data_IF_487833255300
#
_entry.id   IF_487833255300
#
_cell.length_a   1.000
_cell.length_b   1.000
_cell.length_c   1.000
_cell.angle_alpha   90.00
_cell.angle_beta   90.00
_cell.angle_gamma   90.00
#
_symmetry.space_group_name_H-M   'P 1'
#
loop_
_entity.id
_entity.type
_entity.pdbx_description
1 polymer ?
#
# COMPACT_ATOMS: atom_id res chain seq x y z
N UNK A 1 42.52 -45.58 -23.95
CA UNK A 1 41.74 -44.51 -24.27
C UNK A 1 41.74 -43.57 -23.56
N UNK A 2 41.86 -42.53 -24.46
CA UNK A 2 41.96 -41.16 -23.61
C UNK A 2 41.70 -40.17 -22.62
N UNK A 3 42.41 -40.18 -21.72
CA UNK A 3 41.83 -39.16 -20.75
C UNK A 3 42.14 -37.43 -20.91
N UNK A 4 41.06 -36.73 -21.06
CA UNK A 4 41.46 -35.34 -21.41
C UNK A 4 40.84 -34.34 -20.29
N UNK A 5 42.50 -34.45 -19.74
CA UNK A 5 42.42 -33.08 -19.33
C UNK A 5 42.66 -31.65 -19.57
N UNK A 6 41.25 -30.76 -18.83
CA UNK A 6 41.22 -29.60 -19.01
C UNK A 6 42.25 -28.60 -18.63
N UNK A 7 42.60 -27.54 -19.95
CA UNK A 7 43.68 -26.34 -18.95
C UNK A 7 42.90 -25.21 -17.70
N UNK A 8 43.93 -25.36 -16.97
CA UNK A 8 43.65 -24.05 -16.39
C UNK A 8 44.07 -22.85 -16.91
N UNK A 9 43.13 -21.88 -16.87
CA UNK A 9 43.22 -20.57 -17.31
C UNK A 9 43.63 -19.37 -16.23
N UNK A 10 45.12 -19.01 -16.65
CA UNK A 10 45.23 -18.44 -15.47
C UNK A 10 45.21 -16.48 -15.87
N UNK A 11 44.29 -16.09 -15.06
CA UNK A 11 44.17 -15.15 -15.45
C UNK A 11 44.87 -13.50 -14.75
N UNK A 12 45.87 -12.95 -15.44
CA UNK A 12 46.68 -12.18 -14.98
C UNK A 12 45.94 -10.90 -13.98
N UNK A 13 46.04 -10.58 -13.09
CA UNK A 13 46.19 -9.16 -11.89
C UNK A 13 46.54 -8.43 -12.88
N UNK A 14 46.52 -7.38 -13.12
CA UNK A 14 46.99 -5.51 -13.68
C UNK A 14 46.21 -4.47 -12.57
N UNK A 15 47.20 -3.92 -11.99
CA UNK A 15 47.25 -3.53 -11.38
C UNK A 15 47.07 -1.74 -11.58
N UNK A 16 46.14 -0.58 -11.87
CA UNK A 16 46.35 0.30 -12.10
C UNK A 16 46.10 1.47 -11.38
N UNK A 17 48.28 1.79 -11.07
CA UNK A 17 48.00 3.38 -10.44
C UNK A 17 47.31 4.31 -11.71
N UNK A 18 46.54 5.49 -11.05
CA UNK A 18 46.75 6.71 -11.72
C UNK A 18 46.22 7.83 -10.52
N UNK A 19 47.52 8.52 -10.48
CA UNK A 19 47.40 9.84 -9.43
C UNK A 19 47.55 11.04 -10.71
N UNK A 20 46.30 11.69 -9.94
CA UNK A 20 45.53 13.17 -10.61
C UNK A 20 45.36 13.76 -9.36
N UNK A 21 46.19 14.74 -8.70
CA UNK A 21 45.78 16.12 -7.89
C UNK A 21 45.27 16.99 -9.15
N UNK A 22 43.91 17.84 -8.73
CA UNK A 22 44.54 19.26 -8.95
C UNK A 22 43.23 20.02 -7.90
N UNK A 23 43.52 21.15 -7.54
CA UNK A 23 42.73 22.16 -6.88
C UNK A 23 41.41 22.81 -7.30
N UNK A 24 40.55 23.52 -6.43
CA UNK A 24 40.40 24.47 -6.22
C UNK A 24 38.74 24.73 -5.75
N UNK A 25 38.53 25.71 -5.06
CA UNK A 25 37.80 26.51 -4.21
C UNK A 25 36.13 25.82 -3.72
N UNK A 26 36.06 25.80 -2.51
CA UNK A 26 35.11 27.73 -2.22
C UNK A 26 33.76 27.88 -2.47
N UNK A 27 32.60 27.70 -1.80
CA UNK A 27 32.78 28.52 -0.43
C UNK A 27 31.83 27.38 0.36
N UNK A 28 31.71 27.81 1.91
CA UNK A 28 30.85 27.25 3.28
C UNK A 28 29.68 28.47 3.03
N UNK A 29 28.32 28.20 3.20
CA UNK A 29 27.40 29.09 3.72
C UNK A 29 27.05 28.80 4.61
N UNK A 30 27.56 29.10 5.84
CA UNK A 30 27.15 28.85 7.34
C UNK A 30 25.04 29.68 6.86
N UNK A 31 24.58 28.55 7.81
CA UNK A 31 23.26 28.94 8.50
C UNK A 31 23.03 29.66 9.18
N UNK A 32 22.64 31.19 9.85
CA UNK A 32 22.32 32.13 10.80
C UNK A 32 21.43 31.04 11.86
N UNK A 33 21.80 31.35 13.25
CA UNK A 33 21.32 30.94 14.26
C UNK A 33 19.92 31.94 14.57
N UNK A 34 18.86 30.83 15.42
CA UNK A 34 17.56 31.63 15.43
C UNK A 34 18.25 31.85 17.37
N UNK A 35 18.25 32.90 17.51
CA UNK A 35 17.93 33.42 19.29
C UNK A 35 16.35 33.62 19.48
N UNK A 36 16.07 32.64 20.64
CA UNK A 36 14.36 32.69 21.40
C UNK A 36 14.23 34.20 22.16
N UNK A 37 13.53 34.90 22.16
CA UNK A 37 13.22 35.68 23.03
C UNK A 37 11.98 36.52 22.97
N UNK A 38 11.10 36.31 23.50
CA UNK A 38 9.84 36.41 23.71
C UNK A 38 8.93 38.02 23.23
N UNK A 39 7.77 37.81 23.00
CA UNK A 39 7.06 38.74 23.01
C UNK A 39 5.11 38.02 23.88
N UNK A 40 4.92 38.60 24.82
CA UNK A 40 3.56 39.08 25.46
C UNK A 40 2.33 38.36 25.64
N UNK A 41 1.70 37.72 26.55
CA UNK A 41 0.50 37.30 26.53
C UNK A 41 -0.68 38.84 26.71
N UNK A 42 -1.50 39.19 26.02
CA UNK A 42 -2.60 39.72 26.45
C UNK A 42 -3.61 39.32 26.06
N UNK A 43 -4.78 39.07 27.63
CA UNK A 43 -5.70 38.46 27.28
C UNK A 43 -7.35 39.78 27.21
N UNK A 44 -8.20 39.37 26.60
CA UNK A 44 -9.34 39.45 26.68
C UNK A 44 -10.28 38.39 25.69
N UNK A 45 -11.21 38.38 27.70
CA UNK A 45 -12.75 37.90 27.56
C UNK A 45 -13.56 38.87 26.64
N UNK A 46 -14.43 37.93 25.86
CA UNK A 46 -15.90 38.39 25.11
C UNK A 46 -16.81 36.80 25.30
N UNK A 47 -17.74 37.09 26.20
CA UNK A 47 -18.81 36.29 26.36
C UNK A 47 -19.98 36.37 24.73
N UNK A 48 -20.58 35.47 24.66
CA UNK A 48 -21.70 35.83 24.02
C UNK A 48 -22.51 35.67 22.80
N UNK A 49 -22.73 34.62 21.99
CA UNK A 49 -23.47 34.60 21.11
C UNK A 49 -24.16 33.14 20.32
N UNK A 50 -25.74 33.40 21.11
CA UNK A 50 -26.53 32.08 20.14
C UNK A 50 -27.07 32.39 19.00
N UNK A 51 -26.60 31.17 17.92
CA UNK A 51 -27.11 31.28 16.99
C UNK A 51 -28.11 29.96 16.71
N UNK A 52 -29.33 30.15 17.12
CA UNK A 52 -30.32 28.96 16.39
C UNK A 52 -30.57 29.21 14.74
N UNK A 53 -31.42 27.89 13.85
CA UNK A 53 -31.58 27.94 13.10
C UNK A 53 -30.92 27.39 11.79
N UNK A 54 -31.45 25.95 11.35
CA UNK A 54 -32.34 25.79 10.98
C UNK A 54 -32.51 24.47 10.65
N UNK A 55 -33.36 23.14 11.31
CA UNK A 55 -33.75 21.87 11.17
C UNK A 55 -34.13 22.04 9.83
N UNK A 56 -33.21 21.51 8.88
CA UNK A 56 -33.17 20.64 7.49
C UNK A 56 -33.73 19.00 7.50
N UNK A 57 -35.16 18.54 7.91
CA UNK A 57 -35.31 17.28 7.80
C UNK A 57 -34.59 16.59 6.55
N UNK A 58 -33.67 16.19 6.08
CA UNK A 58 -33.28 15.49 5.32
C UNK A 58 -33.45 14.00 5.53
N UNK A 59 -34.47 13.30 5.02
CA UNK A 59 -34.83 11.58 4.97
C UNK A 59 -33.74 11.21 3.93
N UNK A 60 -32.61 11.23 4.58
CA UNK A 60 -31.63 10.13 3.85
C UNK A 60 -31.75 9.05 4.11
N UNK A 61 -31.98 7.96 3.61
CA UNK A 61 -31.27 7.00 4.17
C UNK A 61 -29.86 6.78 4.98
N UNK A 62 -30.02 6.25 6.27
CA UNK A 62 -28.48 6.01 6.44
C UNK A 62 -26.92 5.96 5.95
N UNK A 63 -26.18 6.90 5.64
CA UNK A 63 -25.45 6.51 4.49
C UNK A 63 -24.47 5.90 5.84
N UNK A 64 -24.29 4.42 5.83
CA UNK A 64 -23.38 3.99 6.89
C UNK A 64 -22.18 4.33 6.70
N UNK A 65 -21.84 4.52 7.77
CA UNK A 65 -20.12 5.08 7.96
C UNK A 65 -19.41 4.00 7.83
N UNK A 66 -18.11 4.51 7.43
CA UNK A 66 -16.89 3.82 7.41
C UNK A 66 -16.55 2.93 9.24
N UNK A 67 -16.24 1.48 8.99
CA UNK A 67 -15.86 1.53 10.59
C UNK A 67 -15.02 2.20 11.33
N UNK A 68 -14.11 2.78 10.77
CA UNK A 68 -12.82 3.41 11.19
C UNK A 68 -12.38 4.65 10.35
N UNK A 69 -11.73 5.87 11.18
CA UNK A 69 -11.27 7.04 10.51
C UNK A 69 -10.58 6.70 9.17
N UNK A 70 -9.47 5.50 9.34
CA UNK A 70 -8.75 5.18 8.01
C UNK A 70 -9.06 3.43 7.81
N UNK A 71 -8.61 3.66 6.42
CA UNK A 71 -8.70 2.19 5.87
C UNK A 71 -7.56 2.35 5.00
N UNK A 72 -6.52 1.26 5.44
CA UNK A 72 -5.24 0.92 4.86
C UNK A 72 -5.03 0.19 4.06
N UNK A 73 -6.51 -0.80 3.69
CA UNK A 73 -6.61 -2.12 2.96
C UNK A 73 -7.84 -2.33 2.66
N UNK A 74 -8.44 -2.62 1.32
CA UNK A 74 -9.59 -3.14 0.80
C UNK A 74 -9.49 -4.12 -0.25
N UNK A 75 -9.89 -5.45 0.02
CA UNK A 75 -9.72 -6.71 -0.51
C UNK A 75 -10.57 -7.58 -0.44
N UNK A 76 -10.65 -8.36 -1.44
CA UNK A 76 -12.06 -9.68 -1.60
C UNK A 76 -11.19 -10.92 -0.90
N UNK A 77 -11.60 -11.58 -0.08
CA UNK A 77 -11.92 -13.01 0.15
C UNK A 77 -11.90 -13.39 -0.87
N UNK A 78 -11.10 -14.31 -1.41
CA UNK A 78 -11.58 -15.63 -2.81
C UNK A 78 -12.27 -16.91 -2.17
N UNK A 79 -12.60 -17.19 -0.67
CA UNK A 79 -12.75 -17.83 -0.37
C UNK A 79 -14.76 -17.90 -0.38
N UNK A 80 -15.06 -16.85 -0.26
CA UNK A 80 -16.58 -16.22 0.19
C UNK A 80 -16.63 -15.41 -0.80
N UNK A 81 -15.34 -14.52 -1.56
CA UNK A 81 -16.30 -13.19 -2.17
C UNK A 81 -16.17 -11.94 -1.38
N UNK A 82 -16.59 -11.97 0.01
CA UNK A 82 -16.67 -10.99 0.84
C UNK A 82 -15.62 -10.11 1.14
N UNK A 83 -16.23 -8.71 0.59
CA UNK A 83 -15.22 -7.61 1.28
C UNK A 83 -14.19 -7.05 2.43
N UNK A 84 -13.40 -7.47 2.66
CA UNK A 84 -12.72 -6.83 3.65
C UNK A 84 -11.62 -5.33 3.91
N UNK A 85 -12.12 -4.95 5.04
CA UNK A 85 -11.25 -3.62 5.45
C UNK A 85 -10.40 -3.59 6.43
N UNK A 86 -9.45 -3.89 6.01
CA UNK A 86 -8.01 -3.11 7.11
C UNK A 86 -7.54 -1.77 8.05
N UNK A 87 -8.43 -1.55 9.11
CA UNK A 87 -7.83 -0.42 9.57
C UNK A 87 -7.52 -0.40 10.74
N UNK A 88 -7.55 0.63 11.82
CA UNK A 88 -7.22 1.12 12.76
C UNK A 88 -8.06 0.34 13.83
N UNK A 89 -9.27 -0.26 13.59
CA UNK A 89 -10.07 -0.82 14.67
C UNK A 89 -10.17 -2.39 14.77
N UNK A 90 -9.15 -2.87 13.65
CA UNK A 90 -9.28 -4.16 13.22
C UNK A 90 -9.82 -4.48 11.76
N UNK A 91 -9.85 -5.69 11.32
CA UNK A 91 -10.25 -6.20 10.31
C UNK A 91 -11.64 -6.11 10.30
N UNK A 92 -12.46 -5.68 8.90
CA UNK A 92 -13.93 -5.77 9.21
C UNK A 92 -13.96 -6.49 7.80
N UNK A 93 -15.53 -7.51 7.71
CA UNK A 93 -16.23 -7.62 6.94
C UNK A 93 -17.26 -6.90 6.44
N UNK A 94 -17.28 -7.12 5.15
CA UNK A 94 -18.36 -6.17 4.81
C UNK A 94 -19.90 -7.10 4.51
N UNK A 95 -21.08 -6.43 5.04
CA UNK A 95 -22.38 -7.55 5.00
C UNK A 95 -23.30 -6.91 4.80
N UNK A 96 -24.44 -7.23 4.36
CA UNK A 96 -25.63 -6.69 4.32
C UNK A 96 -26.25 -5.69 5.44
N UNK A 97 -25.93 -6.37 6.33
CA UNK A 97 -26.08 -5.03 7.70
C UNK A 97 -25.26 -4.51 8.39
N UNK A 98 -23.91 -3.57 7.40
CA UNK A 98 -22.80 -3.07 7.39
C UNK A 98 -21.85 -4.23 7.99
N UNK A 99 -20.43 -3.31 8.30
CA UNK A 99 -19.22 -3.61 8.42
C UNK A 99 -19.25 -4.78 9.51
N UNK A 100 -19.15 -5.64 9.85
CA UNK A 100 -18.91 -7.06 10.99
C UNK A 100 -17.18 -6.93 11.31
N UNK A 101 -17.03 -6.94 12.58
CA UNK A 101 -15.20 -6.92 12.71
C UNK A 101 -15.09 -8.46 12.94
N UNK A 102 -13.57 -9.10 11.94
CA UNK A 102 -13.71 -9.97 12.36
C UNK A 102 -12.29 -10.31 13.28
N UNK A 103 -11.98 -11.23 14.53
CA UNK A 103 -10.96 -11.37 15.53
C UNK A 103 -10.33 -10.22 15.94
N UNK A 104 -9.50 -10.25 16.62
CA UNK A 104 -8.93 -9.58 17.36
C UNK A 104 -9.06 -7.75 17.00
N UNK A 105 -8.83 -7.06 18.08
CA UNK A 105 -8.53 -5.52 17.35
C UNK A 105 -6.89 -5.48 17.75
N UNK A 106 -6.75 -5.34 16.13
CA UNK A 106 -5.28 -4.84 15.65
C UNK A 106 -5.46 -3.91 15.12
N UNK A 107 -4.33 -2.13 14.85
CA UNK A 107 -4.22 -1.85 14.05
C UNK A 107 -3.67 -1.85 12.81
N UNK A 108 -3.99 -2.09 11.72
CA UNK A 108 -3.78 -3.18 10.56
C UNK A 108 -3.39 -1.86 9.78
N UNK A 109 -2.29 -1.72 9.54
CA UNK A 109 -1.58 -0.47 9.02
C UNK A 109 -0.78 -1.05 7.18
N UNK A 110 -0.70 -2.44 7.29
CA UNK A 110 -0.50 -3.39 6.00
C UNK A 110 -1.44 -4.22 6.12
N UNK A 111 -1.90 -5.03 4.89
CA UNK A 111 -2.93 -5.71 4.47
C UNK A 111 -3.00 -6.21 3.05
N UNK A 112 -2.74 -7.45 2.93
CA UNK A 112 -2.75 -8.09 1.50
C UNK A 112 -3.28 -9.79 1.62
N UNK A 113 -4.26 -10.16 0.85
CA UNK A 113 -4.73 -11.39 0.63
C UNK A 113 -3.42 -11.96 -0.19
N UNK A 114 -3.50 -13.40 0.52
CA UNK A 114 -2.89 -14.45 -0.06
C UNK A 114 -3.33 -15.20 -0.63
N UNK A 115 -4.53 -15.83 -0.49
CA UNK A 115 -5.46 -16.48 -0.37
C UNK A 115 -6.53 -16.96 -0.45
N UNK A 116 -7.62 -17.57 -0.23
CA UNK A 116 -9.08 -17.99 -0.18
C UNK A 116 -8.26 -18.05 1.58
N UNK A 117 -9.29 -17.47 2.19
CA UNK A 117 -9.28 -17.51 3.46
C UNK A 117 -7.51 -17.26 4.30
N UNK A 118 -6.78 -16.78 3.66
CA UNK A 118 -5.30 -16.28 4.27
C UNK A 118 -5.02 -15.08 3.39
N UNK A 119 -4.49 -14.40 4.64
CA UNK A 119 -3.94 -12.90 3.83
C UNK A 119 -2.53 -12.38 5.04
N UNK A 120 -1.82 -11.81 5.02
CA UNK A 120 -1.20 -11.31 5.55
C UNK A 120 -2.30 -10.00 6.37
N UNK A 121 -0.88 -9.16 7.63
CA UNK A 121 -0.91 -7.84 7.64
C UNK A 121 0.26 -7.61 8.24
N UNK A 122 0.27 -6.20 8.64
CA UNK A 122 1.40 -5.28 9.70
C UNK A 122 0.52 -4.45 9.93
N UNK A 123 1.67 -3.74 11.56
CA UNK A 123 0.96 -2.76 12.68
C UNK A 123 0.78 -2.94 14.21
N UNK A 124 -0.27 -2.39 14.84
CA UNK A 124 -0.04 -2.58 16.08
C UNK A 124 -1.32 -3.19 16.78
N UNK A 125 -0.65 -3.97 18.06
CA UNK A 125 -1.68 -4.92 18.32
C UNK A 125 -2.90 -3.52 19.45
N UNK A 126 -3.81 -4.12 19.59
CA UNK A 126 -4.95 -3.30 20.12
C UNK A 126 -4.45 -3.66 21.50
N UNK A 127 -5.53 -3.22 22.47
CA UNK A 127 -5.37 -3.42 24.12
C UNK A 127 -5.88 -4.57 24.32
N UNK A 128 -5.17 -5.08 25.37
CA UNK A 128 -5.63 -6.91 25.24
C UNK A 128 -5.13 -7.45 24.30
N UNK A 129 -4.63 -7.55 23.61
CA UNK A 129 -4.51 -8.32 22.26
C UNK A 129 -3.21 -8.87 22.79
N UNK A 130 -1.83 -9.77 22.94
CA UNK A 130 -0.76 -10.09 23.29
C UNK A 130 -0.37 -10.52 22.35
N UNK A 131 0.02 -9.51 21.45
CA UNK A 131 1.39 -9.80 19.95
C UNK A 131 2.38 -8.65 20.79
N UNK A 132 3.62 -8.83 19.66
CA UNK A 132 4.68 -7.80 19.62
C UNK A 132 4.18 -6.50 19.54
N UNK A 133 4.87 -5.37 20.29
CA UNK A 133 4.59 -4.39 19.06
C UNK A 133 5.69 -3.61 18.59
N UNK A 134 5.52 -3.44 17.13
CA UNK A 134 4.63 -3.44 16.23
C UNK A 134 4.92 -4.93 16.07
N UNK A 135 3.67 -5.68 15.25
CA UNK A 135 3.28 -6.58 15.20
C UNK A 135 4.38 -7.76 14.20
N UNK A 136 5.24 -7.55 13.34
CA UNK A 136 5.88 -7.07 11.87
C UNK A 136 4.54 -7.75 11.11
N UNK A 137 4.94 -8.91 10.50
CA UNK A 137 4.36 -9.55 9.59
C UNK A 137 3.32 -10.66 10.44
N UNK A 138 1.94 -10.41 10.82
CA UNK A 138 0.92 -11.27 10.98
C UNK A 138 0.38 -12.44 10.00
N UNK A 139 -0.21 -13.61 9.98
CA UNK A 139 -0.91 -14.21 9.14
C UNK A 139 -2.22 -14.77 9.68
N UNK A 140 -2.97 -15.35 8.76
CA UNK A 140 -4.03 -16.03 9.34
C UNK A 140 -4.67 -16.75 8.22
N UNK A 141 -4.82 -17.58 8.47
CA UNK A 141 -5.45 -18.99 7.67
C UNK A 141 -7.04 -18.99 7.73
N UNK A 142 -7.73 -18.31 8.65
CA UNK A 142 -9.13 -18.42 9.12
C UNK A 142 -10.11 -17.06 8.66
N UNK A 143 -9.46 -16.64 7.73
CA UNK A 143 -10.47 -15.37 6.91
C UNK A 143 -10.05 -13.71 8.07
N UNK A 144 -8.74 -14.08 8.80
CA UNK A 144 -8.37 -13.03 10.06
C UNK A 144 -9.22 -13.32 11.23
N UNK A 145 -10.01 -14.36 11.64
CA UNK A 145 -10.50 -14.62 13.16
C UNK A 145 -9.41 -14.82 13.68
N UNK A 146 -8.82 -15.24 13.25
CA UNK A 146 -6.76 -15.50 14.60
C UNK A 146 -5.95 -15.08 13.61
N UNK A 147 -5.03 -14.48 14.41
CA UNK A 147 -3.54 -13.92 13.72
C UNK A 147 -2.04 -14.65 14.20
N UNK A 148 -1.47 -15.77 14.01
CA UNK A 148 0.13 -15.28 14.23
C UNK A 148 1.09 -14.93 13.57
N UNK A 149 1.84 -14.30 14.58
CA UNK A 149 2.98 -13.65 14.66
C UNK A 149 3.97 -14.44 13.69
N UNK A 150 4.20 -14.05 12.24
CA UNK A 150 5.30 -14.77 11.60
C UNK A 150 6.71 -14.49 11.49
N UNK A 151 7.10 -12.80 11.37
CA UNK A 151 8.37 -12.39 11.51
C UNK A 151 8.49 -11.34 12.10
N UNK A 152 9.39 -10.58 11.61
CA UNK A 152 10.04 -9.49 12.05
C UNK A 152 8.58 -8.42 13.58
N UNK A 153 8.70 -8.99 14.15
CA UNK A 153 8.05 -8.98 15.24
C UNK A 153 8.99 -7.78 16.26
N UNK A 154 8.34 -6.61 16.58
CA UNK A 154 9.16 -5.74 17.71
C UNK A 154 10.34 -4.64 16.72
N UNK A 155 10.22 -5.11 15.34
CA UNK A 155 10.86 -4.50 14.27
C UNK A 155 10.25 -3.47 13.09
N UNK A 156 9.69 -4.54 12.27
CA UNK A 156 9.08 -3.60 11.21
C UNK A 156 7.35 -3.38 11.44
N UNK A 157 6.59 -1.97 10.78
CA UNK A 157 5.57 -1.72 10.68
C UNK A 157 5.29 -1.16 9.51
N UNK A 158 5.04 -2.43 8.64
CA UNK A 158 4.67 -2.63 7.02
C UNK A 158 3.47 -1.84 6.89
N UNK A 159 3.81 -0.41 5.94
CA UNK A 159 2.45 0.54 6.04
C UNK A 159 2.09 0.20 4.59
N UNK A 160 2.87 -0.99 3.40
CA UNK A 160 2.51 -1.41 2.31
C UNK A 160 2.56 -2.81 2.12
N UNK A 161 2.04 -3.71 2.01
CA UNK A 161 2.35 -5.24 1.45
C UNK A 161 1.70 -5.50 0.63
N UNK A 162 2.17 -6.42 -0.10
CA UNK A 162 1.76 -7.19 -1.41
C UNK A 162 1.98 -8.29 -1.42
N UNK A 163 1.06 -9.18 -1.75
CA UNK A 163 1.68 -10.77 -1.97
C UNK A 163 1.34 -11.50 -3.00
N UNK A 164 2.11 -12.91 -3.46
CA UNK A 164 1.96 -13.41 -4.78
C UNK A 164 2.54 -14.78 -4.85
N UNK A 165 2.43 -15.08 -5.70
CA UNK A 165 2.88 -17.08 -5.86
C UNK A 165 4.57 -16.92 -6.01
N UNK A 166 5.13 -15.19 -5.94
CA UNK A 166 6.47 -15.62 -5.36
C UNK A 166 6.77 -15.30 -4.21
N UNK A 167 5.70 -14.92 -3.22
CA UNK A 167 6.11 -14.45 -2.13
C UNK A 167 5.39 -13.19 -1.67
N UNK A 168 6.05 -12.17 -0.24
CA UNK A 168 5.39 -10.90 0.20
C UNK A 168 6.18 -10.00 -0.12
N UNK A 169 5.98 -8.79 -0.34
CA UNK A 169 6.68 -7.61 -0.66
C UNK A 169 6.15 -6.79 0.47
N UNK A 170 7.18 -5.84 1.36
CA UNK A 170 6.58 -5.38 2.39
C UNK A 170 7.34 -3.83 2.13
N UNK A 171 6.85 -2.66 2.62
CA UNK A 171 7.74 -1.91 3.25
C UNK A 171 6.95 -0.88 4.04
N UNK A 172 8.29 -1.20 5.18
CA UNK A 172 8.58 -0.31 6.11
C UNK A 172 9.41 0.73 6.53
N UNK A 173 9.56 1.77 5.33
CA UNK A 173 10.60 2.47 5.24
C UNK A 173 11.64 2.00 4.21
N UNK A 174 11.73 0.64 4.44
CA UNK A 174 12.48 -0.07 3.54
C UNK A 174 11.77 -1.47 2.47
N UNK A 175 11.90 -0.84 1.15
CA UNK A 175 11.26 -2.08 0.50
C UNK A 175 12.04 -3.79 0.59
N UNK A 176 11.28 -4.13 1.00
CA UNK A 176 11.92 -5.54 1.20
C UNK A 176 10.94 -6.87 0.86
N UNK A 177 11.42 -8.36 0.59
CA UNK A 177 10.97 -9.24 -0.02
C UNK A 177 10.97 -10.50 0.60
N UNK A 178 10.43 -11.65 1.26
CA UNK A 178 10.60 -12.27 1.39
C UNK A 178 9.71 -13.53 0.57
N UNK A 179 10.21 -14.72 0.06
CA UNK A 179 9.43 -16.01 -0.46
C UNK A 179 9.06 -16.58 0.69
N UNK A 180 8.89 -16.63 1.40
CA UNK A 180 8.52 -17.55 2.68
C UNK A 180 7.70 -16.71 3.96
N UNK A 181 7.62 -15.68 3.91
CA UNK A 181 7.43 -14.28 4.80
C UNK A 181 8.59 -14.76 6.40
N UNK A 182 9.56 -14.81 5.97
CA UNK A 182 10.43 -15.30 7.34
C UNK A 182 11.92 -14.43 7.44
N UNK A 183 12.23 -14.92 5.73
CA UNK A 183 13.87 -14.91 5.94
C UNK A 183 13.86 -13.25 4.38
N UNK A 184 14.08 -11.94 5.11
CA UNK A 184 13.75 -11.12 4.54
C UNK A 184 15.02 -10.51 3.32
N UNK A 185 15.12 -10.34 2.17
CA UNK A 185 15.76 -9.15 1.69
C UNK A 185 15.85 -7.92 1.14
N UNK A 186 16.87 -6.66 1.47
CA UNK A 186 15.91 -5.26 0.77
C UNK A 186 16.17 -5.39 -0.14
N UNK A 187 15.07 -4.62 -0.61
CA UNK A 187 14.84 -4.18 -2.78
C UNK A 187 15.24 -2.56 -3.26
N UNK A 188 16.28 -2.95 -3.29
CA UNK A 188 16.50 -0.95 -3.95
C UNK A 188 15.80 -0.64 -5.24
N UNK A 189 14.82 0.19 -4.36
CA UNK A 189 13.72 1.03 -5.20
C UNK A 189 14.33 2.43 -5.97
N UNK A 190 14.02 2.90 -6.58
CA UNK A 190 14.55 4.62 -7.28
C UNK A 190 13.94 5.69 -6.35
N UNK A 191 12.99 5.27 -5.71
CA UNK A 191 11.49 6.37 -5.30
C UNK A 191 11.39 5.78 -3.75
N UNK A 192 10.93 6.64 -2.89
CA UNK A 192 10.39 6.14 -1.52
C UNK A 192 8.58 5.97 -2.20
N UNK A 193 8.55 4.17 -1.62
CA UNK A 193 7.01 4.19 -1.74
C UNK A 193 6.52 4.56 -0.93
N UNK A 194 4.56 5.01 -1.79
CA UNK A 194 3.80 5.06 -0.89
C UNK A 194 2.98 3.66 -0.65
N UNK A 195 2.46 3.28 -1.93
CA UNK A 195 1.87 1.55 -1.90
C UNK A 195 2.76 0.92 -2.87
N UNK A 196 2.38 -0.52 -2.59
CA UNK A 196 3.55 -1.35 -3.44
C UNK A 196 2.22 -2.58 -3.98
N UNK A 197 2.21 -3.02 -5.21
CA UNK A 197 1.61 -3.99 -5.76
C UNK A 197 2.64 -5.41 -6.90
N UNK A 198 2.06 -5.98 -6.67
CA UNK A 198 2.78 -7.26 -6.81
C UNK A 198 1.78 -8.20 -7.98
N UNK A 199 2.18 -8.56 -9.29
CA UNK A 199 1.74 -9.89 -10.61
C UNK A 199 1.73 -10.83 -9.46
N UNK A 200 0.02 -11.50 -10.01
CA UNK A 200 -0.48 -12.84 -8.81
C UNK A 200 1.19 -13.71 -9.11
N UNK A 201 2.03 -13.82 -10.19
CA UNK A 201 3.41 -14.96 -10.02
C UNK A 201 4.42 -13.92 -9.58
N UNK A 202 4.52 -12.69 -9.28
CA UNK A 202 5.58 -12.28 -8.33
C UNK A 202 6.62 -11.45 -9.10
N UNK A 203 6.37 -11.93 -10.79
CA UNK A 203 7.86 -10.90 -11.21
C UNK A 203 7.55 -9.40 -11.67
N UNK A 204 6.50 -9.20 -11.54
CA UNK A 204 5.84 -7.59 -11.89
C UNK A 204 6.20 -7.06 -10.59
N UNK A 205 6.43 -6.14 -10.10
CA UNK A 205 6.26 -5.28 -8.95
C UNK A 205 5.95 -3.80 -9.32
N UNK A 206 5.00 -3.28 -9.04
CA UNK A 206 4.84 -1.69 -8.98
C UNK A 206 4.89 -1.28 -7.31
N UNK A 207 5.58 -0.02 -7.34
CA UNK A 207 5.58 1.12 -6.31
C UNK A 207 4.78 2.75 -6.73
N UNK A 208 4.26 3.16 -5.76
CA UNK A 208 3.78 4.41 -5.82
C UNK A 208 4.75 5.46 -5.55
N UNK A 209 4.68 6.61 -5.76
CA UNK A 209 5.60 7.72 -4.93
C UNK A 209 4.89 9.04 -5.53
N UNK A 210 5.51 10.01 -4.83
CA UNK A 210 5.23 11.75 -4.61
C UNK A 210 6.10 11.69 -6.29
N UNK A 211 7.04 10.84 -6.60
CA UNK A 211 8.03 11.52 -7.26
C UNK A 211 7.49 10.62 -8.90
N UNK A 212 6.23 9.80 -8.81
CA UNK A 212 5.53 9.17 -9.97
C UNK A 212 5.90 7.44 -9.10
N UNK A 213 4.94 6.57 -10.07
CA UNK A 213 5.41 5.36 -9.92
C UNK A 213 6.92 4.33 -10.19
N UNK A 214 7.01 3.51 -10.19
CA UNK A 214 8.22 2.93 -10.35
C UNK A 214 7.41 1.39 -10.93
N UNK A 215 8.66 0.71 -11.86
CA UNK A 215 7.92 -1.05 -11.75
C UNK A 215 9.48 -1.61 -12.00
N UNK A 216 9.33 -2.61 -11.55
CA UNK A 216 10.19 -3.73 -12.09
C UNK A 216 9.88 -4.76 -12.87
N UNK A 217 10.38 -5.72 -13.94
CA UNK A 217 9.91 -6.95 -14.35
C UNK A 217 10.92 -8.12 -13.66
N UNK A 218 11.44 -7.38 -12.80
CA UNK A 218 12.43 -9.53 -12.26
C UNK A 218 12.55 -9.45 -11.26
N UNK A 219 10.97 -9.01 -10.64
CA UNK A 219 10.71 -9.18 -8.67
C UNK A 219 11.60 -8.34 -7.95
N UNK A 220 11.86 -6.61 -8.18
CA UNK A 220 12.45 -5.83 -7.82
C UNK A 220 14.42 -6.06 -7.86
N UNK A 221 14.80 -6.64 -8.63
CA UNK A 221 15.74 -6.69 -9.40
C UNK A 221 16.64 -5.45 -9.73
N UNK A 222 15.75 -4.98 -10.84
CA UNK A 222 16.14 -3.88 -11.13
C UNK A 222 14.60 -2.56 -11.52
N UNK A 223 14.63 -1.88 -11.49
CA UNK A 223 13.18 -0.98 -11.89
C UNK A 223 13.86 0.31 -12.76
N UNK A 224 12.28 0.92 -12.89
CA UNK A 224 12.44 1.90 -13.89
C UNK A 224 11.14 2.95 -13.57
N UNK A 225 11.50 4.33 -13.39
CA UNK A 225 10.22 5.26 -12.85
C UNK A 225 9.47 5.44 -14.53
N UNK A 226 8.18 5.23 -14.27
CA UNK A 226 7.38 5.55 -15.42
C UNK A 226 6.82 6.84 -15.47
N UNK A 227 7.76 7.79 -16.31
CA UNK A 227 7.72 8.92 -16.50
C UNK A 227 6.42 9.76 -17.73
N UNK A 228 5.72 8.79 -17.98
CA UNK A 228 4.89 8.79 -18.89
C UNK A 228 3.53 8.76 -18.01
N UNK A 229 3.59 7.77 -17.41
CA UNK A 229 2.46 7.04 -16.29
C UNK A 229 1.88 8.37 -15.26
N UNK A 230 0.43 8.28 -15.27
CA UNK A 230 -0.36 9.47 -14.30
C UNK A 230 0.10 9.39 -12.75
N UNK A 231 0.17 10.39 -11.87
CA UNK A 231 0.52 10.20 -10.30
C UNK A 231 -0.35 9.30 -9.75
N UNK A 232 0.20 8.42 -9.08
CA UNK A 232 -0.68 6.97 -8.71
C UNK A 232 -0.05 7.37 -7.28
N UNK A 233 -1.54 6.61 -6.13
CA UNK A 233 -1.26 6.82 -4.60
C UNK A 233 -1.32 5.75 -4.32
N UNK A 234 -2.69 4.67 -4.69
CA UNK A 234 -3.13 3.31 -4.45
C UNK A 234 -2.80 2.81 -5.63
N UNK A 235 -2.88 1.21 -6.11
CA UNK A 235 -2.47 0.42 -7.07
C UNK A 235 -2.61 -1.01 -6.91
N UNK A 236 -3.27 -1.43 -7.35
CA UNK A 236 -3.67 -2.71 -7.07
C UNK A 236 -4.28 -3.60 -8.28
N UNK A 237 -3.68 -4.82 -8.54
CA UNK A 237 -3.95 -5.73 -9.80
C UNK A 237 -5.40 -6.83 -9.87
N UNK A 238 -6.22 -6.51 -10.94
CA UNK A 238 -7.18 -7.36 -11.51
C UNK A 238 -6.96 -8.71 -11.64
N UNK A 239 -5.49 -8.83 -12.22
CA UNK A 239 -5.00 -10.08 -12.99
C UNK A 239 -3.76 -10.32 -13.12
N UNK A 240 -2.93 -11.08 -14.00
CA UNK A 240 -1.65 -11.09 -14.57
C UNK A 240 -1.72 -9.61 -15.72
N UNK A 241 -2.19 -8.82 -16.43
CA UNK A 241 -1.81 -7.96 -17.12
C UNK A 241 -2.63 -6.85 -17.18
N UNK A 242 -3.79 -6.96 -15.91
CA UNK A 242 -4.56 -5.45 -15.85
C UNK A 242 -4.48 -5.00 -14.18
N UNK A 243 -4.23 -3.70 -14.22
CA UNK A 243 -3.58 -2.79 -12.80
C UNK A 243 -4.69 -1.68 -12.74
N UNK A 244 -5.53 -1.42 -11.81
CA UNK A 244 -5.72 0.05 -10.83
C UNK A 244 -4.74 0.85 -10.60
N UNK A 245 -5.41 2.05 -10.66
CA UNK A 245 -4.51 3.12 -10.16
C UNK A 245 -5.39 4.07 -9.95
N UNK A 246 -5.37 4.81 -8.49
CA UNK A 246 -6.10 5.78 -8.33
C UNK A 246 -5.31 6.93 -7.82
N UNK A 247 -5.01 8.06 -8.19
CA UNK A 247 -4.50 8.88 -7.81
C UNK A 247 -4.78 9.85 -6.07
N UNK A 248 -4.10 10.70 -5.66
CA UNK A 248 -4.16 11.70 -4.07
C UNK A 248 -5.87 12.00 -4.44
N UNK A 249 -6.30 12.89 -5.94
CA UNK A 249 -7.52 13.60 -6.31
C UNK A 249 -8.68 12.54 -6.98
N UNK A 250 -8.70 10.95 -6.59
CA UNK A 250 -9.47 10.39 -6.82
C UNK A 250 -9.51 10.21 -8.69
N UNK A 251 -8.38 9.94 -9.46
CA UNK A 251 -8.29 9.68 -10.70
C UNK A 251 -8.20 8.55 -10.78
N UNK A 252 -9.26 7.68 -12.29
CA UNK A 252 -8.68 6.68 -11.79
C UNK A 252 -8.24 6.64 -13.13
N UNK A 253 -6.90 5.54 -13.49
CA UNK A 253 -6.38 5.04 -14.61
C UNK A 253 -6.17 3.77 -14.31
N UNK A 254 -6.23 3.00 -15.58
CA UNK A 254 -6.30 1.70 -15.94
C UNK A 254 -4.74 0.91 -16.66
N UNK A 255 -4.27 0.04 -16.63
CA UNK A 255 -3.20 -0.58 -16.87
C UNK A 255 -3.49 -1.86 -17.53
N UNK A 256 -3.23 -2.46 -19.34
CA UNK A 256 -3.88 -3.78 -19.62
C UNK A 256 -2.41 -4.46 -20.13
N UNK A 257 -1.49 -3.69 -19.45
CA UNK A 257 0.21 -4.67 -19.93
C UNK A 257 0.96 -4.44 -19.34
N UNK A 258 0.46 -5.08 -17.95
CA UNK A 258 1.41 -5.01 -16.28
C UNK A 258 2.34 -3.82 -16.28
N UNK A 259 1.16 -2.83 -15.99
CA UNK A 259 1.40 -1.70 -15.58
C UNK A 259 2.46 -0.79 -16.41
N UNK A 260 3.05 -1.14 -17.84
CA UNK A 260 4.01 -0.74 -18.41
C UNK A 260 3.34 0.46 -19.27
N UNK A 261 2.18 0.96 -19.69
CA UNK A 261 1.41 1.89 -20.12
C UNK A 261 -0.09 1.81 -19.66
N UNK A 262 -0.32 3.09 -18.82
CA UNK A 262 -1.63 3.51 -18.40
C UNK A 262 -2.54 4.53 -18.92
N UNK A 263 -3.93 4.64 -18.86
CA UNK A 263 -4.98 5.27 -19.82
C UNK A 263 -5.97 5.92 -18.30
N UNK A 264 -6.00 6.82 -18.17
CA UNK A 264 -7.27 7.36 -17.33
C UNK A 264 -8.31 7.60 -17.94
N UNK A 265 -9.34 6.20 -17.25
CA UNK A 265 -10.85 6.31 -16.92
C UNK A 265 -12.22 6.69 -16.65
N UNK A 266 -11.88 7.64 -15.37
CA UNK A 266 -13.02 8.01 -14.68
C UNK A 266 -12.36 8.56 -13.24
N UNK A 267 -13.28 9.15 -12.39
CA UNK A 267 -12.99 9.59 -10.95
C UNK A 267 -13.94 8.82 -9.90
N UNK A 268 -13.16 8.60 -8.95
CA UNK A 268 -14.08 7.97 -7.46
C UNK A 268 -14.32 10.02 -7.05
N UNK A 269 -15.47 10.12 -6.04
CA UNK A 269 -15.31 11.16 -5.25
C UNK A 269 -14.96 10.74 -4.04
N UNK A 270 -14.76 11.58 -3.17
CA UNK A 270 -13.29 12.02 -1.93
C UNK A 270 -12.04 11.78 -2.19
N UNK A 271 -11.36 11.88 -1.04
CA UNK A 271 -9.89 11.12 -1.41
C UNK A 271 -10.06 10.09 -0.87
N UNK A 272 -8.85 9.33 -1.74
CA UNK A 272 -9.15 7.36 -1.71
C UNK A 272 -8.38 7.15 -0.56
N UNK A 273 -8.51 5.96 0.47
CA UNK A 273 -7.86 5.82 1.65
C UNK A 273 -7.15 4.75 0.80
N UNK A 274 -7.75 3.18 0.09
CA UNK A 274 -7.67 2.28 -0.18
C UNK A 274 -8.35 1.49 -1.38
N UNK A 275 -7.47 1.03 -2.36
CA UNK A 275 -7.77 0.08 -3.73
C UNK A 275 -8.01 -1.32 -3.85
N UNK A 276 -8.77 -2.07 -4.14
CA UNK A 276 -8.51 -3.62 -4.63
C UNK A 276 -9.30 -3.56 -5.76
N UNK A 277 -8.51 -4.73 -6.81
CA UNK A 277 -9.01 -4.74 -8.10
C UNK A 277 -8.97 -6.87 -7.95
N UNK A 278 -9.89 -7.18 -8.45
CA UNK A 278 -10.26 -9.06 -8.69
C UNK A 278 -11.09 -9.16 -10.06
N UNK A 279 -10.42 -9.66 -10.64
CA UNK A 279 -11.83 -10.57 -11.75
C UNK A 279 -12.58 -11.60 -11.19
N UNK A 280 -13.82 -11.10 -11.51
CA UNK A 280 -14.98 -12.11 -11.54
C UNK A 280 -14.99 -13.45 -12.02
N UNK A 281 -15.55 -14.27 -11.38
CA UNK A 281 -15.62 -15.98 -12.60
C UNK A 281 -15.97 -15.48 -13.67
N UNK A 282 -17.02 -14.62 -14.46
CA UNK A 282 -17.46 -14.27 -15.66
C UNK A 282 -16.90 -13.56 -15.92
N UNK A 283 -15.37 -13.33 -16.25
CA UNK A 283 -14.17 -12.49 -16.49
C UNK A 283 -14.39 -10.80 -16.53
N UNK A 284 -15.25 -10.78 -16.13
CA UNK A 284 -15.14 -8.96 -15.29
C UNK A 284 -14.45 -8.28 -14.68
N UNK A 285 -14.58 -7.10 -14.58
CA UNK A 285 -13.45 -6.56 -13.74
C UNK A 285 -14.16 -6.42 -12.40
N UNK A 286 -14.04 -6.49 -11.02
CA UNK A 286 -14.50 -5.52 -10.02
C UNK A 286 -13.64 -4.61 -9.71
N UNK A 287 -13.63 -3.55 -9.49
CA UNK A 287 -12.57 -2.29 -8.62
C UNK A 287 -13.60 -1.67 -7.57
N UNK A 288 -12.74 -1.88 -6.53
CA UNK A 288 -13.36 -1.31 -5.21
C UNK A 288 -12.20 0.22 -4.63
N UNK A 289 -12.88 0.94 -4.08
CA UNK A 289 -11.91 1.82 -3.84
C UNK A 289 -13.05 2.51 -2.16
N UNK A 290 -12.13 2.76 -1.53
CA UNK A 290 -12.63 3.18 0.02
C UNK A 290 -11.90 4.53 -0.35
N UNK A 291 -13.01 5.54 0.33
CA UNK A 291 -13.04 7.14 0.37
C UNK A 291 -13.88 7.28 1.60
N UNK A 292 -13.46 8.67 2.45
CA UNK A 292 -13.94 9.42 3.42
C UNK A 292 -15.66 8.83 3.51
N UNK A 293 -15.97 8.86 2.02
CA UNK A 293 -17.95 8.79 1.60
C UNK A 293 -18.10 6.96 1.88
N UNK A 294 -17.47 6.15 1.92
CA UNK A 294 -17.76 4.80 1.57
C UNK A 294 -16.74 3.90 0.81
N UNK A 295 -17.01 2.88 0.62
CA UNK A 295 -16.55 2.05 -0.36
C UNK A 295 -17.64 2.09 -1.74
N UNK A 296 -17.14 2.44 -3.00
CA UNK A 296 -17.18 2.65 -4.24
C UNK A 296 -16.78 1.42 -4.75
N UNK A 297 -18.32 0.77 -6.03
CA UNK A 297 -17.60 -0.38 -6.60
C UNK A 297 -17.58 0.01 -7.77
N UNK A 298 -16.87 -0.23 -9.11
CA UNK A 298 -16.77 0.19 -10.39
C UNK A 298 -16.97 -1.74 -11.16
N UNK A 299 -17.60 -1.68 -12.12
CA UNK A 299 -18.12 -2.57 -13.64
C UNK A 299 -17.49 -2.25 -14.36
N UNK A 300 -16.94 -1.20 -14.82
CA UNK A 300 -16.47 -1.08 -16.37
C UNK A 300 -15.72 -0.37 -16.81
N UNK A 301 -14.48 -1.05 -15.71
CA UNK A 301 -12.82 -0.35 -15.82
C UNK A 301 -12.52 0.71 -15.48
N UNK A 302 -13.46 1.61 -14.34
CA UNK A 302 -13.36 2.29 -13.40
C UNK A 302 -13.86 3.98 -14.27
N UNK A 303 -14.50 3.59 -15.04
CA UNK A 303 -15.34 5.12 -15.95
C UNK A 303 -16.43 5.07 -15.00
N UNK A 304 -16.67 4.77 -14.24
CA UNK A 304 -17.89 5.15 -13.42
C UNK A 304 -17.94 3.99 -11.86
N UNK A 305 -18.48 4.90 -10.73
CA UNK A 305 -18.73 4.24 -9.53
C UNK A 305 -20.24 4.55 -9.25
N UNK A 306 -20.59 3.15 -8.46
CA UNK A 306 -21.83 2.88 -7.03
C UNK A 306 -21.30 2.71 -6.04
N UNK A 307 -21.98 3.56 -4.86
CA UNK A 307 -21.42 3.01 -3.31
C UNK A 307 -21.74 1.50 -3.47
N UNK A 308 -20.89 0.60 -2.81
CA UNK A 308 -21.90 -0.37 -2.23
C UNK A 308 -22.39 -0.21 -0.91
N UNK A 309 -23.38 -0.84 -1.38
CA UNK A 309 -24.90 -1.05 0.08
C UNK A 309 -23.86 -1.67 0.92
N UNK A 310 -24.71 -1.17 2.12
CA UNK A 310 -24.43 -1.55 3.48
C UNK A 310 -24.99 -1.93 4.10
#
# INVERSE_FOLDING_TARGET
MTTLSRPRIRVPLRAATLSAALLLAGCSSAEPAVDPAAVEQHGGDVEGGESQHSEGQHDGGDAVTLPSAHVHGVAVNPADGQVHLATHDGLFRFEESGPVRVGPVIDLMGFTVAGPDHFYASGHPGPGVDLPQPVGLIETTDGGRTWQALSRQGESDFHALAASAGGVVGFDGTLRFSSDGTTWNVLQTPVKPYAVAASPDGAVLLVTSEAGPARSTDAGITWSVLQEAPLLQLVDWADGATVAGVSPEGTVAMSTDAGATWSVRGRVTGAPQAVGADLQPDGSMRLLVVTEEGVHESRDGGASFSPVPL
#
